data_IF_190289462265
#
_entry.id   IF_190289462265
#
_cell.length_a   1.000
_cell.length_b   1.000
_cell.length_c   1.000
_cell.angle_alpha   90.00
_cell.angle_beta   90.00
_cell.angle_gamma   90.00
#
_symmetry.space_group_name_H-M   'P 1'
#
loop_
_entity.id
_entity.type
_entity.pdbx_description
1 polymer ?
#
# COMPACT_ATOMS: atom_id res chain seq x y z
N UNK A 1 -20.76 28.29 -9.48
CA UNK A 1 -19.83 28.51 -8.14
C UNK A 1 -20.96 27.56 -7.43
N UNK A 2 -19.75 26.57 -6.97
CA UNK A 2 -20.57 25.36 -6.62
C UNK A 2 -19.83 25.61 -4.64
N UNK A 3 -20.37 25.94 -4.01
CA UNK A 3 -20.32 26.38 -2.65
C UNK A 3 -20.88 25.12 -2.17
N UNK A 4 -19.70 24.61 -1.98
CA UNK A 4 -19.72 23.47 -0.71
C UNK A 4 -20.23 23.44 0.62
N UNK A 5 -20.87 23.23 1.47
CA UNK A 5 -21.50 22.94 2.77
C UNK A 5 -20.40 22.58 3.49
N UNK A 6 -20.30 23.79 4.59
CA UNK A 6 -18.74 23.70 5.65
C UNK A 6 -18.58 22.58 6.55
N UNK A 7 -19.49 21.52 6.63
CA UNK A 7 -20.00 20.69 7.62
C UNK A 7 -19.29 19.54 6.85
N UNK A 8 -19.32 19.55 5.28
CA UNK A 8 -18.24 18.52 4.58
C UNK A 8 -16.69 18.92 4.52
N UNK A 9 -16.24 19.90 4.61
CA UNK A 9 -15.13 20.58 4.78
C UNK A 9 -14.35 19.94 6.20
N UNK A 10 -15.00 19.90 7.23
CA UNK A 10 -14.32 19.91 8.50
C UNK A 10 -13.76 18.14 8.64
N UNK A 11 -15.47 17.76 8.21
CA UNK A 11 -14.60 16.34 8.53
C UNK A 11 -13.32 15.65 7.44
N UNK A 12 -13.45 16.46 6.08
CA UNK A 12 -12.54 15.37 5.32
C UNK A 12 -11.24 16.21 5.88
N UNK A 13 -10.51 17.55 6.51
CA UNK A 13 -9.69 17.82 6.85
C UNK A 13 -9.32 17.15 7.95
N UNK A 14 -10.33 16.78 8.95
CA UNK A 14 -9.48 16.46 10.23
C UNK A 14 -8.80 14.92 9.49
N UNK A 15 -9.34 14.02 8.90
CA UNK A 15 -8.88 12.96 8.50
C UNK A 15 -7.37 12.80 7.96
N UNK A 16 -6.82 13.89 7.48
CA UNK A 16 -6.00 14.58 6.75
C UNK A 16 -4.50 15.10 7.61
N UNK A 17 -5.02 15.32 8.82
CA UNK A 17 -3.95 15.86 10.32
C UNK A 17 -2.85 16.94 9.66
N UNK A 18 -3.05 17.80 8.76
CA UNK A 18 -1.98 18.59 8.47
C UNK A 18 -2.53 19.94 9.46
N UNK A 19 -1.46 19.59 10.74
CA UNK A 19 -1.47 21.45 11.83
C UNK A 19 -0.01 22.22 10.91
N UNK A 20 -1.21 23.02 10.90
CA UNK A 20 -1.09 24.28 10.31
C UNK A 20 -0.79 24.58 8.63
N UNK A 21 -1.78 24.07 8.04
CA UNK A 21 -1.96 24.73 6.50
C UNK A 21 -3.42 25.41 6.45
N UNK A 22 -3.70 26.63 6.12
CA UNK A 22 -4.82 27.50 6.41
C UNK A 22 -5.92 26.52 5.27
N UNK A 23 -7.21 26.33 5.69
CA UNK A 23 -7.94 25.30 4.87
C UNK A 23 -8.16 26.05 3.70
N UNK A 24 -7.86 26.96 3.22
CA UNK A 24 -8.35 28.22 2.36
C UNK A 24 -7.33 27.74 0.72
N UNK A 25 -6.51 27.22 1.60
CA UNK A 25 -4.88 26.69 0.60
C UNK A 25 -4.55 25.82 -0.30
N UNK A 26 -4.75 24.68 0.58
CA UNK A 26 -5.10 23.36 0.16
C UNK A 26 -5.98 23.09 -1.16
N UNK A 27 -7.34 23.59 -0.59
CA UNK A 27 -8.31 23.34 -1.78
C UNK A 27 -7.97 24.54 -2.98
N UNK A 28 -7.84 25.95 -2.72
CA UNK A 28 -7.11 26.60 -3.90
C UNK A 28 -6.07 25.89 -4.71
N UNK A 29 -5.13 25.06 -3.82
CA UNK A 29 -3.72 24.78 -5.30
C UNK A 29 -4.09 23.43 -5.49
N UNK A 30 -4.75 22.71 -5.30
CA UNK A 30 -5.35 21.03 -5.20
C UNK A 30 -6.73 21.57 -6.62
N UNK A 31 -7.68 22.40 -6.16
CA UNK A 31 -8.92 21.86 -6.74
C UNK A 31 -10.19 23.37 -7.52
N UNK A 32 -9.09 24.02 -7.00
CA UNK A 32 -9.93 25.42 -7.77
C UNK A 32 -9.48 26.53 -8.24
N UNK A 33 -8.67 26.38 -9.47
CA UNK A 33 -7.85 27.64 -10.35
C UNK A 33 -7.88 27.36 -11.96
N UNK A 34 -9.10 27.19 -12.56
CA UNK A 34 -9.94 27.49 -14.04
C UNK A 34 -11.33 27.38 -14.17
N UNK A 35 -12.27 28.71 -14.43
CA UNK A 35 -13.41 28.44 -14.57
C UNK A 35 -13.09 27.64 -15.80
N UNK A 36 -13.93 26.30 -16.43
CA UNK A 36 -13.64 25.67 -17.56
C UNK A 36 -14.33 26.94 -18.85
N UNK A 37 -14.26 27.13 -19.71
CA UNK A 37 -14.83 27.51 -20.80
C UNK A 37 -15.95 26.93 -21.51
N UNK A 38 -16.91 27.63 -22.00
CA UNK A 38 -18.40 27.27 -22.69
C UNK A 38 -18.05 26.15 -23.56
N UNK A 39 -16.93 26.61 -24.42
CA UNK A 39 -15.91 25.94 -25.65
C UNK A 39 -15.95 24.39 -25.23
N UNK A 40 -14.89 24.25 -23.94
CA UNK A 40 -14.64 23.31 -23.11
C UNK A 40 -15.34 22.14 -23.16
N UNK A 41 -16.58 22.72 -22.31
CA UNK A 41 -17.88 22.26 -21.60
C UNK A 41 -18.41 21.68 -23.02
N UNK A 42 -18.81 22.37 -23.91
CA UNK A 42 -19.10 21.83 -24.89
C UNK A 42 -18.88 20.31 -25.41
N UNK A 43 -17.43 20.68 -25.91
CA UNK A 43 -16.42 19.75 -26.56
C UNK A 43 -16.41 18.57 -25.29
N UNK A 44 -16.75 18.36 -24.39
CA UNK A 44 -16.48 17.41 -23.19
C UNK A 44 -18.33 16.98 -22.90
N UNK A 45 -19.44 17.51 -23.50
CA UNK A 45 -20.22 17.24 -22.67
C UNK A 45 -21.14 15.63 -22.66
N UNK A 46 -20.72 15.07 -23.80
CA UNK A 46 -20.73 13.40 -23.61
C UNK A 46 -19.97 12.85 -22.66
N UNK A 47 -19.24 13.39 -22.10
CA UNK A 47 -18.28 12.56 -21.80
C UNK A 47 -18.64 12.89 -20.09
N UNK A 48 -18.73 14.41 -19.51
CA UNK A 48 -19.44 14.62 -18.03
C UNK A 48 -20.74 14.28 -18.14
N UNK A 49 -21.34 14.03 -19.50
CA UNK A 49 -22.93 13.54 -19.02
C UNK A 49 -22.95 12.09 -18.55
N UNK A 50 -21.67 10.77 -19.50
CA UNK A 50 -21.69 9.74 -18.84
C UNK A 50 -21.00 9.70 -17.51
N UNK A 51 -20.10 10.59 -17.24
CA UNK A 51 -19.47 10.48 -15.99
C UNK A 51 -20.71 11.08 -14.63
N UNK A 52 -21.65 11.68 -15.10
CA UNK A 52 -22.77 11.85 -14.34
C UNK A 52 -23.62 10.68 -13.86
N UNK A 53 -23.50 9.98 -14.87
CA UNK A 53 -24.13 8.55 -14.36
C UNK A 53 -23.55 7.64 -13.54
N UNK A 54 -22.64 7.56 -13.06
CA UNK A 54 -21.33 7.20 -12.14
C UNK A 54 -21.29 7.73 -10.87
N UNK A 55 -21.44 9.61 -11.46
CA UNK A 55 -20.97 10.04 -10.12
C UNK A 55 -22.45 11.30 -10.03
N UNK A 56 -23.61 10.94 -9.27
CA UNK A 56 -24.44 11.89 -9.47
C UNK A 56 -24.77 12.79 -8.60
N UNK A 57 -23.73 13.27 -7.54
CA UNK A 57 -23.70 14.06 -6.40
C UNK A 57 -22.10 14.48 -6.71
N UNK A 58 -22.21 15.80 -6.51
CA UNK A 58 -20.59 16.77 -5.98
C UNK A 58 -19.94 15.93 -5.36
N UNK A 59 -20.79 15.01 -4.20
CA UNK A 59 -20.48 14.86 -2.33
C UNK A 59 -19.71 13.32 -3.19
N UNK A 60 -20.25 12.85 -4.05
CA UNK A 60 -19.85 11.69 -4.17
C UNK A 60 -18.65 11.38 -5.33
N UNK A 61 -18.50 13.01 -6.61
CA UNK A 61 -17.33 13.00 -7.20
C UNK A 61 -15.95 13.37 -6.40
N UNK A 62 -16.11 14.48 -5.41
CA UNK A 62 -15.58 14.40 -4.69
C UNK A 62 -14.94 13.67 -3.66
N UNK A 63 -15.68 12.47 -3.53
CA UNK A 63 -15.35 11.69 -2.54
C UNK A 63 -14.50 10.62 -2.95
N UNK A 64 -14.88 10.18 -4.26
CA UNK A 64 -13.90 9.25 -5.50
C UNK A 64 -12.81 10.22 -5.89
N UNK A 65 -12.60 11.65 -5.97
CA UNK A 65 -11.38 12.32 -6.39
C UNK A 65 -10.82 12.54 -5.18
N UNK A 66 -11.34 12.56 -4.15
CA UNK A 66 -10.08 12.27 -2.96
C UNK A 66 -9.87 11.15 -2.86
N UNK A 67 -10.64 9.69 -2.65
CA UNK A 67 -9.44 8.77 -2.83
C UNK A 67 -8.82 8.34 -4.07
N UNK A 68 -8.71 8.30 -5.19
CA UNK A 68 -8.26 7.82 -6.31
C UNK A 68 -6.67 9.20 -5.76
N UNK A 69 -6.61 10.32 -5.59
CA UNK A 69 -6.04 10.69 -5.23
C UNK A 69 -5.15 10.86 -4.13
N UNK A 70 -5.83 9.87 -2.91
CA UNK A 70 -4.76 9.75 -1.99
C UNK A 70 -3.91 8.20 -2.20
N UNK A 71 -4.85 7.30 -3.23
CA UNK A 71 -4.50 6.10 -3.92
C UNK A 71 -2.93 6.87 -5.00
N UNK A 72 -3.28 7.50 -5.51
CA UNK A 72 -1.79 8.35 -6.04
C UNK A 72 -0.63 8.58 -5.63
N UNK A 73 -1.39 9.17 -4.24
CA UNK A 73 -0.51 9.75 -3.84
C UNK A 73 0.66 8.49 -2.51
N UNK A 74 0.20 6.90 -2.85
CA UNK A 74 0.83 6.16 -2.36
C UNK A 74 2.19 6.45 -3.18
N UNK A 75 3.22 5.65 -1.80
CA UNK A 75 4.72 4.94 -2.71
C UNK A 75 4.21 3.99 -3.73
N UNK A 76 5.32 4.32 -4.79
CA UNK A 76 5.28 3.39 -5.89
C UNK A 76 5.27 1.78 -5.77
N UNK A 77 4.65 0.97 -5.73
CA UNK A 77 4.95 -0.62 -5.64
C UNK A 77 5.96 -1.27 -6.22
N UNK A 78 6.58 -2.32 -6.00
CA UNK A 78 7.62 -2.81 -6.64
C UNK A 78 6.53 -3.43 -8.07
N UNK A 79 7.42 -3.09 -9.65
CA UNK A 79 6.75 -3.68 -10.77
C UNK A 79 7.82 -4.17 -11.22
N UNK A 80 7.12 -5.62 -11.55
CA UNK A 80 8.50 -6.41 -12.55
C UNK A 80 8.23 -6.64 -14.27
N UNK A 81 9.16 -6.24 -14.84
CA UNK A 81 9.27 -6.21 -16.22
C UNK A 81 10.36 -7.41 -16.59
N UNK A 82 9.95 -8.38 -17.40
CA UNK A 82 10.32 -9.31 -17.65
C UNK A 82 10.06 -10.03 -19.04
N UNK A 83 10.82 -10.26 -20.23
CA UNK A 83 10.63 -10.53 -21.47
C UNK A 83 10.78 -12.41 -21.61
N UNK A 84 11.82 -12.19 -21.11
CA UNK A 84 12.54 -14.19 -21.59
C UNK A 84 12.20 -14.99 -20.61
N UNK A 85 11.04 -15.48 -20.57
CA UNK A 85 10.30 -16.23 -19.83
C UNK A 85 10.70 -17.92 -20.32
N UNK A 86 12.17 -18.19 -20.89
CA UNK A 86 12.29 -19.52 -22.01
C UNK A 86 12.48 -21.02 -20.76
N UNK A 87 10.96 -20.98 -19.92
CA UNK A 87 11.01 -22.85 -19.32
C UNK A 87 11.60 -22.76 -18.20
N UNK A 88 12.18 -21.61 -17.67
CA UNK A 88 13.43 -21.19 -16.78
C UNK A 88 12.04 -21.36 -15.25
N UNK A 89 10.81 -22.03 -15.05
CA UNK A 89 9.71 -21.74 -14.34
C UNK A 89 10.43 -21.35 -12.85
N UNK A 90 11.35 -22.02 -12.10
CA UNK A 90 12.03 -21.79 -10.77
C UNK A 90 12.92 -20.74 -10.39
N UNK A 91 13.62 -20.40 -11.79
CA UNK A 91 14.38 -18.86 -11.66
C UNK A 91 13.14 -18.00 -11.37
N UNK A 92 11.99 -17.93 -12.52
CA UNK A 92 10.87 -16.99 -12.43
C UNK A 92 10.23 -17.05 -11.02
N UNK A 93 9.75 -17.68 -10.20
CA UNK A 93 9.37 -18.27 -8.74
C UNK A 93 9.98 -17.55 -8.05
N UNK A 94 11.42 -17.45 -8.23
CA UNK A 94 12.58 -16.83 -6.94
C UNK A 94 12.49 -15.66 -7.36
N UNK A 95 12.66 -14.92 -8.55
CA UNK A 95 12.27 -13.46 -8.86
C UNK A 95 10.85 -12.84 -8.29
N UNK A 96 10.26 -13.34 -8.41
CA UNK A 96 8.49 -13.07 -8.16
C UNK A 96 8.74 -12.87 -6.04
N UNK A 97 9.42 -14.59 -5.71
CA UNK A 97 9.61 -14.19 -4.02
C UNK A 97 10.16 -13.38 -3.79
N UNK A 98 11.58 -12.80 -3.97
CA UNK A 98 12.77 -12.23 -3.83
C UNK A 98 12.15 -10.91 -4.33
N UNK A 99 11.02 -10.00 -4.86
CA UNK A 99 10.60 -9.33 -5.63
C UNK A 99 11.78 -8.19 -6.10
N UNK A 100 12.56 -9.00 -6.89
CA UNK A 100 13.83 -8.37 -7.58
C UNK A 100 14.54 -7.55 -6.41
N UNK A 101 14.44 -8.09 -5.56
CA UNK A 101 15.52 -8.04 -5.02
C UNK A 101 15.11 -6.83 -3.42
N UNK A 102 14.03 -6.35 -3.74
CA UNK A 102 13.43 -5.43 -2.96
C UNK A 102 13.06 -5.54 -1.30
N UNK A 103 12.40 -6.99 -1.03
CA UNK A 103 12.59 -7.65 -0.07
C UNK A 103 13.68 -7.73 0.59
N UNK A 104 15.23 -8.46 0.04
CA UNK A 104 16.58 -8.19 0.70
C UNK A 104 16.91 -6.96 0.98
N UNK A 105 16.49 -5.60 0.27
CA UNK A 105 17.35 -4.28 0.49
C UNK A 105 16.50 -3.86 1.75
N UNK A 106 14.90 -4.36 1.90
CA UNK A 106 14.09 -3.45 3.00
C UNK A 106 15.03 -4.20 4.54
N UNK A 107 15.00 -5.73 4.47
CA UNK A 107 15.47 -6.33 5.25
C UNK A 107 16.85 -6.45 6.01
N UNK A 108 17.91 -5.06 4.99
CA UNK A 108 19.00 -5.06 5.24
C UNK A 108 18.69 -3.35 5.90
N UNK A 109 17.63 -2.37 5.38
CA UNK A 109 17.50 -1.52 6.01
C UNK A 109 16.94 -1.25 7.24
N UNK A 110 16.06 -2.32 7.32
CA UNK A 110 15.23 -2.40 8.72
C UNK A 110 16.06 -3.22 9.90
N UNK A 111 16.62 -4.03 9.74
CA UNK A 111 17.46 -4.92 10.73
C UNK A 111 18.93 -4.59 10.90
N UNK A 112 19.77 -4.21 9.99
CA UNK A 112 21.10 -3.96 10.18
C UNK A 112 21.98 -3.88 11.46
N UNK A 113 21.11 -3.18 12.68
CA UNK A 113 21.86 -2.61 13.53
C UNK A 113 21.06 -3.56 14.80
N UNK A 114 20.08 -4.55 14.21
CA UNK A 114 19.67 -5.48 14.98
C UNK A 114 19.69 -7.09 15.08
N UNK A 115 19.99 -7.28 13.74
CA UNK A 115 20.13 -8.65 13.50
C UNK A 115 21.66 -8.99 12.85
N UNK A 116 22.44 -9.86 13.14
CA UNK A 116 23.29 -10.47 12.52
C UNK A 116 23.02 -10.23 10.84
N UNK A 117 24.26 -10.74 9.89
CA UNK A 117 24.29 -10.91 8.76
C UNK A 117 23.23 -11.94 8.32
N UNK A 118 23.63 -13.39 8.74
CA UNK A 118 23.47 -14.41 8.60
C UNK A 118 21.62 -14.75 8.79
N UNK A 119 21.40 -13.82 10.30
CA UNK A 119 19.61 -13.70 10.69
C UNK A 119 18.98 -12.96 9.94
N UNK A 120 19.44 -12.18 8.90
CA UNK A 120 18.63 -11.31 8.07
C UNK A 120 18.44 -12.00 6.90
N UNK A 121 19.60 -13.07 6.11
CA UNK A 121 19.43 -13.57 4.90
C UNK A 121 18.64 -14.76 5.48
N UNK A 122 18.73 -15.47 6.76
CA UNK A 122 17.45 -16.57 7.30
C UNK A 122 16.14 -15.98 7.39
N UNK A 123 15.77 -14.69 7.35
CA UNK A 123 14.53 -13.71 7.24
C UNK A 123 14.71 -13.78 6.24
N UNK A 124 15.22 -13.20 5.45
CA UNK A 124 14.68 -12.82 3.42
C UNK A 124 14.48 -14.71 3.03
N UNK A 125 14.69 -15.66 3.40
CA UNK A 125 14.83 -16.96 2.65
C UNK A 125 13.53 -17.18 3.53
N UNK A 126 12.99 -17.25 4.78
CA UNK A 126 12.12 -17.15 5.29
C UNK A 126 10.78 -16.99 4.30
N UNK A 127 11.08 -15.57 3.80
CA UNK A 127 9.85 -14.81 3.30
C UNK A 127 9.62 -15.40 1.53
N UNK A 128 10.74 -15.54 0.88
CA UNK A 128 11.14 -16.58 -0.10
C UNK A 128 10.70 -17.89 0.09
N UNK A 129 10.41 -18.65 0.70
CA UNK A 129 10.58 -19.75 0.71
C UNK A 129 9.81 -20.55 2.30
N UNK A 130 8.80 -19.98 2.91
CA UNK A 130 8.23 -20.24 4.36
C UNK A 130 8.10 -21.72 4.89
N UNK A 131 7.75 -21.98 3.52
CA UNK A 131 7.11 -23.86 4.20
C UNK A 131 8.63 -24.21 4.62
N UNK A 132 9.69 -24.54 3.47
CA UNK A 132 10.77 -25.32 3.19
C UNK A 132 12.15 -24.30 4.79
N UNK A 133 11.86 -23.61 4.56
CA UNK A 133 12.74 -22.62 5.38
C UNK A 133 12.94 -23.32 7.44
N UNK A 134 11.28 -22.81 7.31
CA UNK A 134 10.78 -23.29 8.69
C UNK A 134 11.28 -24.53 9.15
N UNK A 135 11.18 -25.38 8.40
CA UNK A 135 10.89 -27.01 8.60
C UNK A 135 12.57 -27.04 9.01
N UNK A 136 13.16 -26.55 8.07
CA UNK A 136 15.52 -26.66 8.02
C UNK A 136 15.47 -26.29 9.71
N UNK A 137 15.15 -24.41 10.10
CA UNK A 137 15.11 -24.17 11.09
C UNK A 137 14.73 -25.11 12.30
N UNK A 138 13.38 -25.41 12.46
CA UNK A 138 12.55 -26.23 14.01
C UNK A 138 14.11 -27.40 13.81
N UNK A 139 14.58 -28.40 13.20
CA UNK A 139 15.21 -29.20 13.17
C UNK A 139 16.50 -29.09 14.43
N UNK A 140 17.25 -27.50 14.49
CA UNK A 140 17.97 -27.23 14.94
C UNK A 140 17.87 -26.03 16.18
N UNK A 141 16.50 -25.99 16.55
CA UNK A 141 16.09 -24.88 17.51
C UNK A 141 15.58 -25.87 18.91
N UNK A 142 16.18 -25.46 19.68
CA UNK A 142 15.89 -26.20 21.11
C UNK A 142 14.33 -25.58 21.42
N UNK A 143 14.01 -23.99 21.57
CA UNK A 143 13.09 -23.58 22.32
C UNK A 143 12.12 -23.12 20.82
N UNK A 144 11.46 -24.04 20.29
CA UNK A 144 10.82 -23.65 19.27
C UNK A 144 9.56 -22.58 19.44
N UNK A 145 8.97 -22.26 20.19
CA UNK A 145 8.36 -21.31 20.66
C UNK A 145 8.54 -19.96 21.21
N UNK A 146 10.53 -19.91 21.19
CA UNK A 146 10.93 -18.56 21.36
C UNK A 146 11.25 -18.28 20.11
N UNK A 147 11.80 -19.23 19.18
CA UNK A 147 11.91 -18.89 17.75
C UNK A 147 10.46 -17.91 17.22
N UNK A 148 9.65 -19.20 17.09
CA UNK A 148 8.43 -18.22 16.38
C UNK A 148 8.01 -16.67 16.62
N UNK A 149 8.07 -16.77 18.07
CA UNK A 149 7.99 -15.52 19.13
C UNK A 149 9.08 -14.55 17.92
N UNK A 150 9.98 -14.84 17.76
CA UNK A 150 11.19 -13.36 17.52
C UNK A 150 10.86 -13.39 15.58
N UNK A 151 10.51 -14.97 14.86
CA UNK A 151 10.38 -14.49 13.65
C UNK A 151 8.88 -13.82 13.37
N UNK A 152 8.15 -14.07 14.49
CA UNK A 152 6.56 -13.51 13.66
C UNK A 152 6.75 -12.21 14.48
N UNK A 153 7.40 -11.46 15.32
CA UNK A 153 7.84 -9.65 15.81
C UNK A 153 8.82 -9.03 14.38
N UNK A 154 9.69 -9.89 13.65
CA UNK A 154 10.56 -9.70 12.59
C UNK A 154 9.55 -9.51 11.32
N UNK A 155 8.86 -10.54 11.35
CA UNK A 155 7.93 -10.69 10.31
C UNK A 155 6.77 -8.95 10.16
N UNK A 156 6.50 -9.35 11.50
CA UNK A 156 5.34 -8.09 11.53
C UNK A 156 5.94 -6.83 11.09
N UNK A 157 7.28 -6.20 11.57
CA UNK A 157 7.97 -5.32 11.52
C UNK A 157 8.29 -5.04 10.11
N UNK A 158 8.69 -6.11 9.39
CA UNK A 158 8.73 -6.05 7.46
C UNK A 158 7.63 -5.97 6.85
N UNK A 159 6.33 -6.84 7.54
CA UNK A 159 5.20 -6.72 6.63
C UNK A 159 4.45 -5.17 6.71
N UNK A 160 4.36 -4.38 8.19
CA UNK A 160 4.02 -3.31 8.11
C UNK A 160 5.54 -2.01 6.95
N UNK A 161 6.21 -2.45 6.72
CA UNK A 161 7.03 -1.11 6.20
C UNK A 161 6.21 -1.73 4.74
N UNK A 162 6.14 -3.00 4.23
CA UNK A 162 5.61 -3.58 2.78
C UNK A 162 4.75 -2.70 2.85
N UNK A 163 3.73 -3.47 3.60
CA UNK A 163 2.42 -2.91 3.72
C UNK A 163 2.18 -1.43 3.39
N UNK A 164 2.84 -0.57 4.19
CA UNK A 164 2.74 1.15 3.54
C UNK A 164 2.34 1.24 2.46
N UNK A 165 2.96 0.85 1.32
CA UNK A 165 2.25 1.13 -0.03
C UNK A 165 1.61 0.66 -0.36
N UNK A 166 0.44 0.19 0.51
CA UNK A 166 -1.12 0.08 -0.45
C UNK A 166 -1.82 0.61 0.42
N UNK A 167 -3.30 0.55 -0.24
CA UNK A 167 -4.27 0.67 0.89
C UNK A 167 -4.69 -0.06 1.94
N UNK A 168 -5.82 -0.05 2.87
CA UNK A 168 -6.14 -0.72 3.85
C UNK A 168 -7.44 -1.79 2.60
N UNK A 169 -7.95 -1.56 2.20
CA UNK A 169 -8.43 -2.11 0.98
C UNK A 169 -7.94 -2.90 0.20
N UNK A 170 -6.88 -2.50 -0.44
CA UNK A 170 -6.22 -3.40 -1.30
C UNK A 170 -5.43 -4.39 -0.45
N UNK A 171 -4.84 -4.31 0.61
CA UNK A 171 -4.54 -5.53 1.34
C UNK A 171 -5.12 -6.34 2.34
N UNK A 172 -6.62 -6.14 2.70
CA UNK A 172 -7.78 -6.90 2.83
C UNK A 172 -8.22 -7.92 2.08
N UNK A 173 -8.35 -7.24 0.43
CA UNK A 173 -8.64 -8.04 -0.85
C UNK A 173 -7.22 -9.14 -0.83
N UNK A 174 -5.78 -9.20 -0.54
CA UNK A 174 -4.96 -9.93 -0.69
C UNK A 174 -5.24 -10.95 0.49
N UNK A 175 -5.16 -10.75 1.61
CA UNK A 175 -5.39 -11.75 2.40
C UNK A 175 -6.25 -12.81 2.80
N UNK A 176 -6.11 -13.92 3.29
CA UNK A 176 -6.90 -14.71 3.24
C UNK A 176 -7.95 -14.45 4.37
N UNK A 177 -9.58 -14.33 3.70
CA UNK A 177 -10.58 -14.14 4.69
C UNK A 177 -10.35 -14.43 6.01
N UNK A 178 -9.96 -15.45 6.25
CA UNK A 178 -9.96 -16.42 7.74
C UNK A 178 -8.66 -15.47 8.69
N UNK A 179 -7.90 -15.37 8.07
CA UNK A 179 -6.76 -14.23 9.20
C UNK A 179 -6.40 -12.86 8.88
N UNK A 180 -7.58 -12.02 7.77
CA UNK A 180 -7.41 -10.81 7.22
C UNK A 180 -7.45 -10.00 8.24
N UNK A 181 -8.46 -10.10 9.22
CA UNK A 181 -8.56 -9.06 10.44
C UNK A 181 -7.09 -9.24 11.52
N UNK A 182 -7.25 -10.23 11.55
CA UNK A 182 -5.99 -10.27 12.11
C UNK A 182 -4.50 -10.04 12.00
N UNK A 183 -3.97 -10.64 10.46
CA UNK A 183 -2.85 -9.66 10.19
C UNK A 183 -3.05 -7.96 10.02
N UNK A 184 -4.09 -7.48 9.20
CA UNK A 184 -4.49 -6.02 9.65
C UNK A 184 -4.18 -5.69 10.83
N UNK A 185 -4.92 -6.12 11.69
CA UNK A 185 -4.26 -5.03 13.26
C UNK A 185 -3.05 -5.17 13.39
N UNK A 186 -2.38 -6.50 13.36
CA UNK A 186 -1.05 -7.15 13.63
C UNK A 186 -0.08 -5.40 12.84
N UNK A 187 -0.24 -5.34 11.46
CA UNK A 187 0.28 -4.18 10.50
C UNK A 187 -0.22 -2.84 10.29
N UNK A 188 -1.20 -2.28 11.25
CA UNK A 188 -2.07 -1.02 11.86
C UNK A 188 -1.39 -1.03 13.18
N UNK A 189 -1.01 -1.61 13.92
CA UNK A 189 -1.42 -1.32 15.58
C UNK A 189 0.08 -0.55 15.61
#
# INVERSE_FOLDING_TARGET
>A
MLYLPKEAHSQLLSVFCVHNVDEEYLISEVFMNTAFTEKELNENYLFLTQLAKTFPTVEYAMTEIVNLSSILALPKPTEHFMSDLHGQGDAFEHILNNASGVIRREIERLFVDRLSYDERETLATIVYYPKQKIKLELENVEDTDAWYRATLRNLIVLGRKISSKYTRSRLRKTLDPLFSYIIEELLTA
#
